data_IF_244725185130
#
_entry.id   IF_244725185130
#
_cell.length_a   1.000
_cell.length_b   1.000
_cell.length_c   1.000
_cell.angle_alpha   90.00
_cell.angle_beta   90.00
_cell.angle_gamma   90.00
#
_symmetry.space_group_name_H-M   'P 1'
#
loop_
_entity.id
_entity.type
_entity.pdbx_description
1 polymer ?
#
# COMPACT_ATOMS: atom_id res chain seq x y z
N UNK A 1 -31.57 18.19 3.93
CA UNK A 1 -29.62 17.19 3.77
C UNK A 1 -29.67 17.14 5.27
N UNK A 2 -29.63 15.69 5.48
CA UNK A 2 -29.13 15.15 7.08
C UNK A 2 -27.58 15.16 6.88
N UNK A 3 -26.68 15.03 7.71
CA UNK A 3 -25.67 14.62 7.93
C UNK A 3 -25.72 12.93 8.55
N UNK A 4 -24.66 12.33 7.30
CA UNK A 4 -24.77 10.58 7.89
C UNK A 4 -23.45 10.03 8.31
N UNK A 5 -23.51 9.64 9.34
CA UNK A 5 -21.93 9.00 9.63
C UNK A 5 -21.06 8.16 8.65
N UNK A 6 -20.16 8.15 9.07
CA UNK A 6 -19.02 7.66 7.76
C UNK A 6 -17.88 6.28 8.18
N UNK A 7 -18.58 5.27 7.87
CA UNK A 7 -17.50 3.94 8.49
C UNK A 7 -16.23 3.65 7.00
N UNK A 8 -15.18 3.43 7.02
CA UNK A 8 -14.46 2.68 5.93
C UNK A 8 -14.74 1.47 6.26
N UNK A 9 -15.18 0.83 4.95
CA UNK A 9 -15.05 -0.41 5.20
C UNK A 9 -14.82 -0.91 3.73
N UNK A 10 -13.32 -1.25 3.82
CA UNK A 10 -13.33 -1.76 2.19
C UNK A 10 -12.85 -3.48 2.44
N UNK A 11 -14.06 -3.83 0.67
CA UNK A 11 -14.24 -5.36 0.92
C UNK A 11 -12.59 -6.04 0.40
N UNK A 12 -13.05 -7.31 0.84
CA UNK A 12 -11.79 -7.96 0.72
C UNK A 12 -10.82 -8.54 -0.40
N UNK A 13 -11.99 -8.40 -1.13
CA UNK A 13 -12.25 -8.14 -2.81
C UNK A 13 -10.87 -7.65 -3.18
N UNK A 14 -10.93 -6.18 -2.56
CA UNK A 14 -10.41 -5.28 -2.97
C UNK A 14 -8.45 -5.42 -2.51
N UNK A 15 -8.74 -5.60 -1.35
CA UNK A 15 -7.27 -6.06 -0.50
C UNK A 15 -6.41 -7.33 -1.28
N UNK A 16 -7.39 -7.96 -1.80
CA UNK A 16 -6.62 -9.26 -2.43
C UNK A 16 -6.50 -9.14 -4.00
N UNK A 17 -6.65 -7.94 -4.72
CA UNK A 17 -6.76 -7.38 -5.94
C UNK A 17 -5.44 -6.74 -5.80
N UNK A 18 -5.15 -6.14 -4.08
CA UNK A 18 -3.89 -5.09 -4.37
C UNK A 18 -2.61 -6.40 -4.19
N UNK A 19 -2.78 -7.40 -3.35
CA UNK A 19 -2.15 -8.37 -2.99
C UNK A 19 -1.37 -9.03 -4.06
N UNK A 20 -1.97 -9.21 -5.26
CA UNK A 20 -2.16 -9.95 -6.37
C UNK A 20 -1.36 -8.99 -7.73
N UNK A 21 -1.45 -7.21 -7.21
CA UNK A 21 -0.83 -6.49 -8.41
C UNK A 21 0.60 -6.16 -7.77
N UNK A 22 0.53 -6.37 -6.41
CA UNK A 22 2.04 -6.22 -5.55
C UNK A 22 2.84 -7.34 -6.20
N UNK A 23 2.19 -8.78 -5.71
CA UNK A 23 2.96 -9.74 -6.34
C UNK A 23 3.54 -9.92 -7.69
N UNK A 24 2.74 -9.15 -8.69
CA UNK A 24 2.99 -9.66 -10.02
C UNK A 24 3.62 -7.76 -10.67
N UNK A 25 4.40 -7.61 -9.57
CA UNK A 25 5.24 -6.20 -10.22
C UNK A 25 6.02 -6.51 -10.99
N UNK A 26 6.08 -6.14 -11.92
CA UNK A 26 7.20 -5.99 -13.32
C UNK A 26 8.11 -4.73 -12.95
N UNK A 27 9.68 -4.75 -11.99
CA UNK A 27 10.16 -3.72 -11.80
C UNK A 27 10.76 -3.09 -12.83
N UNK A 28 11.24 -1.65 -12.92
CA UNK A 28 12.68 -1.57 -14.37
C UNK A 28 13.71 -1.50 -13.91
N UNK A 29 14.31 -1.24 -14.56
CA UNK A 29 15.98 -1.39 -14.26
C UNK A 29 16.56 0.35 -13.66
N UNK A 30 17.53 0.22 -13.37
CA UNK A 30 18.34 1.29 -12.52
C UNK A 30 19.61 1.78 -12.72
N UNK A 31 19.91 3.33 -12.68
CA UNK A 31 21.04 3.57 -13.37
C UNK A 31 22.24 3.08 -12.12
N UNK A 32 23.05 2.55 -12.25
CA UNK A 32 23.86 1.99 -11.34
C UNK A 32 24.58 3.38 -10.55
N UNK A 33 24.21 3.40 -8.98
CA UNK A 33 24.56 4.65 -7.99
C UNK A 33 24.31 6.01 -8.03
N UNK A 34 22.52 5.90 -8.95
CA UNK A 34 21.53 7.14 -8.99
C UNK A 34 21.22 7.35 -7.54
N UNK A 35 20.88 6.72 -6.60
CA UNK A 35 20.22 6.82 -5.51
C UNK A 35 18.74 7.40 -5.52
N UNK A 36 18.72 8.31 -5.22
CA UNK A 36 17.46 9.34 -5.51
C UNK A 36 17.44 10.28 -6.63
N UNK A 37 18.39 10.46 -7.01
CA UNK A 37 18.74 11.65 -7.92
C UNK A 37 17.65 12.03 -9.18
N UNK A 38 17.22 10.69 -9.69
CA UNK A 38 16.01 10.48 -10.86
C UNK A 38 14.47 9.93 -10.34
N UNK A 39 14.46 10.11 -8.41
CA UNK A 39 13.29 9.73 -8.07
C UNK A 39 13.20 8.24 -7.32
N UNK A 40 12.75 7.64 -6.74
CA UNK A 40 12.50 6.62 -6.17
C UNK A 40 13.53 5.86 -5.99
N UNK A 41 14.17 5.22 -5.04
CA UNK A 41 15.25 4.31 -5.46
C UNK A 41 14.90 2.55 -5.61
N UNK A 42 14.79 2.15 -6.28
CA UNK A 42 14.30 0.59 -6.18
C UNK A 42 14.73 -0.27 -5.70
N UNK A 43 15.41 -0.39 -4.89
CA UNK A 43 15.59 -1.08 -3.67
C UNK A 43 15.31 -1.11 -2.55
N UNK A 44 14.99 0.33 -2.25
CA UNK A 44 13.82 1.09 -1.14
C UNK A 44 12.86 0.67 -1.17
N UNK A 45 12.13 0.90 -2.83
CA UNK A 45 10.76 0.59 -3.25
C UNK A 45 10.58 -1.16 -3.39
N UNK A 46 11.42 -1.91 -3.63
CA UNK A 46 11.01 -3.21 -3.45
C UNK A 46 10.81 -3.51 -2.58
N UNK A 47 11.78 -2.84 -1.32
CA UNK A 47 11.49 -3.26 0.33
C UNK A 47 10.26 -2.75 1.12
N UNK A 48 9.90 -1.69 0.62
CA UNK A 48 8.67 -0.97 1.10
C UNK A 48 7.19 -2.25 0.42
N UNK A 49 7.45 -2.63 -0.97
CA UNK A 49 6.60 -3.22 -1.23
C UNK A 49 6.51 -4.74 -1.05
N UNK A 50 7.48 -5.25 -0.37
CA UNK A 50 7.51 -6.77 0.09
C UNK A 50 6.54 -6.28 1.91
N UNK A 51 7.16 -5.10 2.19
CA UNK A 51 6.53 -4.68 3.64
C UNK A 51 5.11 -5.15 3.75
N UNK A 52 4.64 -4.06 2.59
CA UNK A 52 3.57 -3.67 2.17
C UNK A 52 2.12 -5.00 1.57
N UNK A 53 2.89 -6.02 1.06
CA UNK A 53 2.35 -7.23 0.54
C UNK A 53 2.12 -8.29 2.14
N UNK A 54 3.21 -7.53 2.38
CA UNK A 54 3.53 -9.11 3.64
C UNK A 54 3.42 -9.14 5.43
N UNK A 55 3.31 -7.58 5.55
CA UNK A 55 3.23 -7.60 7.05
C UNK A 55 2.60 -6.29 7.21
N UNK A 56 1.94 -5.55 5.97
CA UNK A 56 1.12 -4.47 6.51
C UNK A 56 -0.44 -5.00 6.79
N UNK A 57 -0.82 -4.86 7.76
CA UNK A 57 -2.30 -5.41 8.00
C UNK A 57 -3.20 -3.98 7.87
N UNK A 58 -3.54 -4.23 6.85
CA UNK A 58 -4.98 -3.25 6.38
C UNK A 58 -6.23 -3.14 7.45
N UNK A 59 -6.71 -4.34 8.08
CA UNK A 59 -7.62 -4.54 8.86
C UNK A 59 -7.10 -3.97 10.55
N UNK A 60 -6.50 -4.27 10.69
CA UNK A 60 -5.70 -3.16 11.69
C UNK A 60 -5.84 -1.33 11.65
N UNK A 61 -5.57 -0.92 10.93
CA UNK A 61 -5.69 0.58 10.20
C UNK A 61 -6.95 0.69 9.63
N UNK A 62 -7.26 0.03 9.16
CA UNK A 62 -8.99 0.88 8.94
C UNK A 62 -9.86 0.53 10.78
N UNK A 63 -9.52 -0.48 11.66
CA UNK A 63 -9.97 -0.24 12.64
C UNK A 63 -9.59 1.11 13.18
N UNK A 64 -7.88 1.30 13.35
CA UNK A 64 -7.89 2.32 13.91
C UNK A 64 -8.28 3.76 13.50
N UNK A 65 -8.26 3.74 12.13
CA UNK A 65 -8.91 4.82 11.27
C UNK A 65 -10.53 5.51 11.77
N UNK A 66 -11.25 4.47 11.89
CA UNK A 66 -13.04 4.33 12.09
C UNK A 66 -12.80 4.69 13.54
N UNK A 67 -12.11 4.64 14.28
CA UNK A 67 -12.15 4.97 15.88
C UNK A 67 -12.51 6.10 16.58
N UNK A 68 -12.23 7.50 15.18
CA UNK A 68 -12.39 8.66 15.23
C UNK A 68 -14.51 9.17 14.72
N UNK A 69 -14.64 9.71 15.82
CA UNK A 69 -16.36 9.74 16.06
C UNK A 69 -16.48 11.11 15.27
#
# INVERSE_FOLDING_TARGET
MSIQPFQIDIPQAVLQDLKERLARTRWPDEVKGAGWDYGTNLDYLKGLVDYWQNKYDWRVQEAELNRFN
#
